data_IF_956349802571
#
_entry.id   IF_956349802571
#
_cell.length_a   1.000
_cell.length_b   1.000
_cell.length_c   1.000
_cell.angle_alpha   90.00
_cell.angle_beta   90.00
_cell.angle_gamma   90.00
#
_symmetry.space_group_name_H-M   'P 1'
#
loop_
_entity.id
_entity.type
_entity.pdbx_description
1 polymer ?
#
# COMPACT_ATOMS: atom_id res chain seq x y z
N UNK A 1 -21.57 -2.00 6.91
CA UNK A 1 -20.52 -2.19 7.21
C UNK A 1 -19.75 -2.67 6.33
N UNK A 2 -17.91 -2.11 5.89
CA UNK A 2 -17.33 -2.18 4.71
C UNK A 2 -16.39 -2.98 4.83
N UNK A 3 -16.29 -4.16 4.27
CA UNK A 3 -14.73 -5.05 3.96
C UNK A 3 -14.18 -4.79 3.35
N UNK A 4 -12.81 -4.68 3.79
CA UNK A 4 -11.44 -4.22 3.55
C UNK A 4 -10.55 -5.68 3.35
N UNK A 5 -10.19 -6.21 1.91
CA UNK A 5 -8.93 -6.83 2.35
C UNK A 5 -7.41 -6.07 2.07
N UNK A 6 -7.00 -6.07 2.45
CA UNK A 6 -5.50 -5.24 2.85
C UNK A 6 -4.38 -6.33 2.14
N UNK A 7 -3.20 -5.91 1.51
CA UNK A 7 -1.73 -6.51 1.54
C UNK A 7 -0.80 -5.34 1.34
N UNK A 8 0.57 -5.84 1.44
CA UNK A 8 1.69 -4.93 1.74
C UNK A 8 3.01 -5.93 1.25
N UNK A 9 4.30 -4.73 1.38
CA UNK A 9 5.95 -5.33 1.28
C UNK A 9 5.93 -5.67 3.38
N UNK A 10 5.80 -5.49 4.03
CA UNK A 10 6.09 -5.26 5.19
C UNK A 10 5.36 -5.45 6.33
N UNK A 11 5.82 -6.04 7.53
CA UNK A 11 4.87 -6.19 8.65
C UNK A 11 4.84 -4.77 9.38
N UNK A 12 6.03 -3.92 9.01
CA UNK A 12 6.42 -2.84 9.67
C UNK A 12 5.27 -1.26 9.07
N UNK A 13 4.74 -1.72 7.78
CA UNK A 13 4.16 -0.94 7.27
C UNK A 13 2.29 -0.63 7.29
N UNK A 14 2.26 -2.32 7.38
CA UNK A 14 0.96 -2.75 7.33
C UNK A 14 0.36 -3.79 8.29
N UNK A 15 1.42 -3.97 8.78
CA UNK A 15 1.11 -4.45 10.11
C UNK A 15 1.32 -6.05 10.14
N UNK A 16 1.39 -6.75 11.13
CA UNK A 16 1.56 -8.18 11.57
C UNK A 16 0.15 -9.45 11.83
N UNK A 17 -0.33 -10.39 11.39
CA UNK A 17 -1.32 -11.18 12.26
C UNK A 17 -0.72 -11.31 13.83
N UNK A 18 -1.85 -10.76 14.91
CA UNK A 18 -1.58 -11.17 16.10
C UNK A 18 -2.20 -12.74 16.45
N UNK A 19 -1.06 -13.28 16.38
CA UNK A 19 -1.19 -15.08 17.04
C UNK A 19 -1.71 -14.67 18.45
N UNK A 20 -2.26 -14.05 18.95
CA UNK A 20 -3.03 -13.75 20.68
C UNK A 20 -4.42 -13.95 20.20
N UNK A 21 -4.93 -13.16 19.45
CA UNK A 21 -6.32 -12.90 18.67
C UNK A 21 -5.78 -13.20 17.36
N UNK A 22 -6.48 -14.20 16.56
CA UNK A 22 -6.57 -14.31 15.15
C UNK A 22 -7.58 -13.57 14.56
N UNK A 23 -8.41 -13.30 15.25
CA UNK A 23 -9.37 -12.14 14.65
C UNK A 23 -9.29 -11.05 14.55
N UNK A 24 -7.97 -10.51 15.12
CA UNK A 24 -7.24 -9.30 14.75
C UNK A 24 -5.80 -9.36 14.17
N UNK A 25 -5.42 -7.80 13.84
CA UNK A 25 -4.12 -7.96 13.54
C UNK A 25 -3.49 -7.05 13.96
N UNK A 26 -2.56 -7.02 14.00
CA UNK A 26 -1.57 -5.36 14.81
C UNK A 26 -1.38 -4.21 13.73
N UNK A 27 -2.60 -3.62 13.83
CA UNK A 27 -2.25 -2.49 12.53
C UNK A 27 -0.92 -1.63 12.53
N UNK A 28 -0.35 -1.65 10.59
CA UNK A 28 1.29 -0.77 10.97
C UNK A 28 0.47 0.50 10.53
N UNK A 29 1.04 1.55 10.34
CA UNK A 29 1.56 3.30 10.27
C UNK A 29 0.24 3.04 8.64
N UNK A 30 0.38 2.65 8.01
CA UNK A 30 0.05 2.29 6.57
C UNK A 30 -1.72 1.96 6.43
N UNK A 31 -1.90 0.97 7.39
CA UNK A 31 -3.25 0.09 7.33
C UNK A 31 -3.85 1.67 8.19
N UNK A 32 -3.20 2.28 9.27
CA UNK A 32 -4.12 3.45 10.22
C UNK A 32 -4.50 4.55 8.88
N UNK A 33 -3.72 4.49 8.25
CA UNK A 33 -3.36 5.51 7.17
C UNK A 33 -4.97 5.91 6.28
N UNK A 34 -5.16 3.69 5.88
CA UNK A 34 -6.08 3.47 4.69
C UNK A 34 -7.33 3.92 5.91
N UNK A 35 -7.32 3.35 7.02
CA UNK A 35 -8.21 3.20 7.74
C UNK A 35 -8.50 4.84 7.94
N UNK A 36 -7.67 5.77 8.70
CA UNK A 36 -8.55 7.09 8.37
C UNK A 36 -9.02 7.51 7.26
N UNK A 37 -8.34 6.82 6.47
CA UNK A 37 -8.64 8.16 5.20
C UNK A 37 -10.08 7.64 4.42
N UNK A 38 -10.64 5.86 5.19
CA UNK A 38 -11.81 5.77 4.43
C UNK A 38 -12.75 5.92 6.04
N UNK A 39 -12.37 6.51 7.03
CA UNK A 39 -13.23 6.78 8.15
C UNK A 39 -13.78 8.36 7.60
N UNK A 40 -13.24 8.91 7.00
CA UNK A 40 -13.22 10.49 6.56
C UNK A 40 -14.13 10.60 5.43
N UNK A 41 -14.62 9.46 4.56
CA UNK A 41 -15.73 9.57 3.92
C UNK A 41 -16.63 8.75 3.78
N UNK A 42 -16.77 8.09 5.57
CA UNK A 42 -18.26 7.31 5.57
C UNK A 42 -17.99 6.99 7.04
N UNK A 43 -19.35 7.23 7.74
CA UNK A 43 -19.94 6.80 9.25
C UNK A 43 -19.63 4.95 9.44
N UNK A 44 -19.64 4.33 8.22
CA UNK A 44 -19.74 2.64 8.59
C UNK A 44 -18.16 2.18 8.97
N UNK A 45 -18.77 1.11 9.52
CA UNK A 45 -18.31 0.15 10.04
C UNK A 45 -16.84 -0.39 9.39
N UNK A 46 -15.67 -0.48 9.73
CA UNK A 46 -14.44 -1.84 8.51
C UNK A 46 -14.50 -2.83 9.45
N UNK A 47 -14.85 -3.48 8.69
CA UNK A 47 -13.95 -5.11 8.71
C UNK A 47 -12.78 -5.33 8.29
N UNK A 48 -11.69 -5.50 8.61
CA UNK A 48 -10.42 -5.44 7.84
C UNK A 48 -9.64 -6.93 8.00
N UNK A 49 -9.47 -7.52 6.97
CA UNK A 49 -8.25 -8.54 6.85
C UNK A 49 -6.73 -8.08 6.48
N UNK A 50 -5.70 -8.66 6.85
CA UNK A 50 -4.32 -8.43 6.38
C UNK A 50 -4.02 -9.57 6.09
N UNK A 51 -3.99 -9.90 4.73
CA UNK A 51 -3.66 -11.07 4.19
C UNK A 51 -1.70 -10.74 3.10
N UNK A 52 -1.27 -11.43 4.22
CA UNK A 52 0.63 -11.24 3.52
C UNK A 52 0.52 -12.50 2.60
N UNK A 53 2.10 -12.01 1.99
CA UNK A 53 2.52 -12.25 0.35
C UNK A 53 2.50 -14.32 0.64
N UNK A 54 3.02 -14.70 1.60
CA UNK A 54 3.15 -16.01 1.95
C UNK A 54 1.67 -16.72 1.30
N UNK A 55 0.59 -16.29 1.74
CA UNK A 55 -0.85 -16.71 1.39
C UNK A 55 -1.57 -16.73 -0.02
N UNK A 56 -0.62 -16.03 -0.72
CA UNK A 56 -0.44 -15.86 -2.66
C UNK A 56 -0.07 -16.95 -3.32
N UNK A 57 0.85 -17.69 -2.61
CA UNK A 57 1.41 -19.00 -2.80
C UNK A 57 0.47 -20.05 -2.96
N UNK A 58 -0.46 -20.40 -1.84
CA UNK A 58 -1.06 -21.17 -2.17
C UNK A 58 -2.20 -20.98 -3.57
N UNK A 59 -2.73 -20.03 -4.13
CA UNK A 59 -3.20 -19.83 -5.42
C UNK A 59 -2.99 -20.60 -6.58
N UNK A 60 -1.52 -21.03 -6.55
CA UNK A 60 -1.29 -21.34 -8.20
C UNK A 60 -0.42 -20.54 -9.12
N UNK A 61 -0.38 -21.32 -10.44
CA UNK A 61 1.00 -20.41 -11.27
C UNK A 61 -0.31 -19.91 -12.16
N UNK A 62 -0.06 -18.16 -12.16
CA UNK A 62 -1.20 -17.48 -13.04
C UNK A 62 0.19 -17.23 -14.58
N UNK A 63 -0.35 -18.27 -15.48
CA UNK A 63 -0.04 -17.53 -16.86
C UNK A 63 0.13 -16.25 -17.30
N UNK A 64 0.87 -15.17 -17.06
CA UNK A 64 0.42 -14.18 -17.09
C UNK A 64 0.72 -13.74 -18.84
N UNK A 65 0.12 -12.90 -19.65
CA UNK A 65 0.21 -12.97 -20.80
C UNK A 65 1.70 -11.87 -20.65
N UNK A 66 2.41 -12.54 -22.27
CA UNK A 66 3.52 -11.84 -21.88
C UNK A 66 3.30 -10.53 -22.57
N UNK A 67 3.52 -9.45 -21.37
CA UNK A 67 4.04 -8.27 -22.08
C UNK A 67 5.22 -8.13 -21.87
N UNK A 68 5.91 -7.19 -22.47
CA UNK A 68 6.96 -7.08 -22.11
C UNK A 68 7.60 -6.49 -21.03
N UNK A 69 6.81 -6.93 -19.91
CA UNK A 69 7.06 -5.57 -18.77
C UNK A 69 7.86 -5.97 -17.76
N UNK A 70 9.09 -5.09 -17.16
CA UNK A 70 9.85 -5.41 -16.46
C UNK A 70 9.59 -6.36 -14.86
N UNK A 71 10.82 -6.90 -14.86
CA UNK A 71 10.19 -7.99 -13.13
C UNK A 71 9.28 -7.19 -12.13
N UNK A 72 9.58 -6.53 -12.26
CA UNK A 72 8.96 -5.64 -11.17
C UNK A 72 7.79 -4.97 -10.98
N UNK A 73 7.50 -4.46 -12.14
CA UNK A 73 5.72 -4.38 -12.98
C UNK A 73 5.57 -6.04 -13.24
N UNK A 74 5.14 -6.74 -13.26
CA UNK A 74 4.89 -8.15 -13.71
C UNK A 74 4.76 -8.53 -12.20
N UNK A 75 5.80 -8.39 -11.43
CA UNK A 75 5.29 -8.64 -9.84
C UNK A 75 4.21 -8.02 -9.19
N UNK A 76 3.88 -6.72 -9.61
CA UNK A 76 2.85 -5.83 -9.04
C UNK A 76 1.56 -5.96 -9.49
N UNK A 77 1.47 -6.25 -11.02
CA UNK A 77 0.08 -6.61 -11.60
C UNK A 77 -0.16 -8.02 -11.33
N UNK A 78 0.79 -9.44 -10.60
CA UNK A 78 0.19 -10.26 -10.69
C UNK A 78 -0.40 -10.50 -9.19
N UNK A 79 0.14 -9.56 -7.98
CA UNK A 79 0.06 -9.09 -6.51
C UNK A 79 -1.10 -8.62 -6.53
N UNK A 80 -1.87 -7.99 -7.30
CA UNK A 80 -2.90 -7.14 -7.45
C UNK A 80 -4.12 -7.93 -7.94
N UNK A 81 -3.71 -8.70 -9.46
CA UNK A 81 -4.53 -9.90 -9.50
C UNK A 81 -5.14 -10.40 -8.56
N UNK A 82 -3.88 -11.38 -7.69
CA UNK A 82 -4.33 -12.28 -6.87
C UNK A 82 -5.30 -12.06 -5.82
N UNK A 83 -4.75 -10.42 -4.89
CA UNK A 83 -5.79 -9.90 -4.08
C UNK A 83 -7.06 -9.44 -4.75
N UNK A 84 -7.44 -9.02 -6.04
CA UNK A 84 -8.32 -8.44 -6.74
C UNK A 84 -9.55 -10.26 -6.45
N UNK A 85 -8.95 -11.75 -7.04
CA UNK A 85 -9.40 -12.82 -7.37
C UNK A 85 -9.86 -12.99 -5.55
N UNK A 86 -8.87 -12.59 -4.37
CA UNK A 86 -9.60 -13.07 -3.32
C UNK A 86 -10.39 -12.63 -2.49
N UNK A 87 -10.13 -11.24 -3.03
CA UNK A 87 -11.48 -10.14 -2.66
C UNK A 87 -13.10 -10.32 -3.28
N UNK A 88 -13.25 -11.13 -4.57
CA UNK A 88 -13.70 -11.18 -5.43
C UNK A 88 -14.27 -12.85 -4.60
N UNK A 89 -13.92 -14.02 -4.23
CA UNK A 89 -14.16 -14.73 -3.43
C UNK A 89 -15.07 -14.65 -2.22
N UNK A 90 -14.33 -13.96 -1.37
CA UNK A 90 -14.63 -13.66 0.28
C UNK A 90 -15.65 -12.03 0.19
N UNK A 91 -16.21 -11.64 -1.04
CA UNK A 91 -17.33 -10.87 -1.62
C UNK A 91 -16.90 -9.66 -0.73
N UNK A 92 -15.47 -9.03 -0.61
CA UNK A 92 -15.16 -7.78 0.19
C UNK A 92 -15.39 -6.51 -0.71
N UNK A 93 -15.59 -5.31 -0.08
CA UNK A 93 -16.23 -4.30 -0.53
C UNK A 93 -14.82 -3.07 -1.41
N UNK A 94 -14.16 -3.26 -0.89
CA UNK A 94 -12.73 -2.86 -1.18
C UNK A 94 -11.45 -3.65 -1.04
N UNK A 95 -10.27 -3.79 -1.77
CA UNK A 95 -9.03 -4.65 -1.60
C UNK A 95 -7.64 -3.15 -1.49
N UNK A 96 -6.97 -3.07 -0.79
CA UNK A 96 -6.01 -2.22 -1.28
C UNK A 96 -4.90 -2.99 -1.34
N UNK A 97 -3.79 -2.93 -2.10
CA UNK A 97 -2.82 -2.99 -2.58
C UNK A 97 -1.49 -1.85 -1.74
N UNK A 98 -0.86 -2.12 -0.64
CA UNK A 98 0.43 -1.12 -0.72
C UNK A 98 1.77 -1.44 -1.23
N UNK A 99 2.53 -1.00 -1.69
CA UNK A 99 3.66 -1.09 -2.16
C UNK A 99 4.95 0.12 -1.56
N UNK A 100 5.32 -0.22 -0.55
CA UNK A 100 5.95 1.24 -0.41
C UNK A 100 7.13 1.51 -2.05
N UNK A 101 7.85 2.45 -1.85
CA UNK A 101 8.80 2.97 -2.98
C UNK A 101 9.85 3.30 -2.31
N UNK A 102 10.67 2.24 -2.05
CA UNK A 102 11.79 2.12 -1.54
C UNK A 102 12.79 2.91 -2.48
N UNK A 103 12.70 4.21 -2.37
CA UNK A 103 14.01 5.37 -2.19
C UNK A 103 15.33 5.32 -2.92
N UNK A 104 15.39 4.30 -4.22
CA UNK A 104 16.61 4.47 -4.91
C UNK A 104 16.08 5.67 -5.95
N UNK A 105 16.95 6.80 -6.12
CA UNK A 105 16.78 7.59 -7.29
C UNK A 105 16.41 7.25 -8.48
N UNK A 106 16.22 5.55 -8.82
CA UNK A 106 16.36 5.29 -9.93
C UNK A 106 14.37 5.00 -10.59
N UNK A 107 13.30 5.19 -9.10
CA UNK A 107 11.92 5.46 -9.67
C UNK A 107 11.89 6.80 -9.94
N UNK A 108 12.14 7.30 -11.29
CA UNK A 108 11.79 8.39 -11.86
C UNK A 108 10.14 8.18 -11.59
N UNK A 109 9.47 9.83 -12.01
CA UNK A 109 7.67 10.03 -11.95
C UNK A 109 7.67 8.94 -12.71
N UNK A 110 8.12 8.51 -14.18
CA UNK A 110 7.67 7.83 -15.11
C UNK A 110 7.29 6.78 -14.60
N UNK A 111 8.35 6.16 -13.82
CA UNK A 111 8.05 4.49 -12.75
C UNK A 111 7.07 4.55 -11.94
N UNK A 112 7.23 5.33 -10.99
CA UNK A 112 5.97 5.40 -10.46
C UNK A 112 4.53 5.43 -10.62
N UNK A 113 4.28 6.21 -11.92
CA UNK A 113 2.96 5.83 -12.40
C UNK A 113 3.05 4.54 -13.05
N UNK A 114 4.13 4.08 -13.68
CA UNK A 114 3.93 2.22 -14.16
C UNK A 114 3.97 1.37 -13.42
N UNK A 115 3.84 1.93 -11.82
CA UNK A 115 3.80 0.62 -10.79
C UNK A 115 2.66 1.27 -10.46
N UNK A 116 1.70 2.24 -10.03
CA UNK A 116 0.42 2.16 -10.05
C UNK A 116 -0.26 1.78 -11.08
N UNK A 117 -0.23 2.12 -12.31
CA UNK A 117 -0.97 1.45 -13.21
C UNK A 117 -0.72 0.06 -13.04
N UNK A 118 0.43 -0.71 -13.35
CA UNK A 118 0.07 -1.86 -13.20
C UNK A 118 -0.54 -2.73 -11.84
N UNK A 119 -0.35 -2.27 -11.18
CA UNK A 119 -1.50 -2.55 -9.53
C UNK A 119 -3.05 -2.52 -10.25
N UNK A 120 -3.39 -1.43 -10.94
CA UNK A 120 -4.63 -0.98 -11.52
C UNK A 120 -4.87 -2.09 -12.55
N UNK A 121 -4.29 -2.37 -13.20
CA UNK A 121 -4.47 -3.19 -14.25
C UNK A 121 -4.34 -4.54 -14.04
N UNK A 122 -3.67 -4.85 -12.67
CA UNK A 122 -3.89 -6.19 -12.12
C UNK A 122 -5.28 -6.46 -11.11
N UNK A 123 -6.30 -5.47 -10.81
CA UNK A 123 -6.98 -5.07 -10.52
C UNK A 123 -8.12 -5.68 -11.33
N UNK A 124 -7.91 -4.57 -12.03
CA UNK A 124 -9.03 -4.71 -13.54
C UNK A 124 -9.34 -6.10 -14.15
N UNK A 125 -8.04 -6.69 -14.53
CA UNK A 125 -8.02 -7.63 -15.04
C UNK A 125 -8.62 -9.37 -14.13
N UNK A 126 -8.32 -8.86 -12.68
CA UNK A 126 -8.89 -9.95 -11.97
C UNK A 126 -10.48 -9.54 -12.16
N UNK A 127 -10.98 -8.98 -12.57
CA UNK A 127 -12.70 -8.12 -12.07
C UNK A 127 -12.97 -7.37 -11.17
N UNK A 128 -12.08 -7.35 -10.64
CA UNK A 128 -12.66 -6.39 -8.71
C UNK A 128 -12.55 -5.10 -9.35
N UNK A 129 -13.40 -4.24 -9.54
CA UNK A 129 -13.37 -3.03 -9.49
C UNK A 129 -13.12 -1.85 -8.21
N UNK A 130 -13.31 -2.36 -7.30
CA UNK A 130 -12.66 -2.00 -5.85
C UNK A 130 -11.13 -1.95 -5.13
N UNK A 131 -10.42 -1.94 -6.49
CA UNK A 131 -9.03 -2.44 -5.66
C UNK A 131 -8.08 -0.85 -5.78
N UNK A 132 -7.60 -0.82 -5.21
CA UNK A 132 -7.09 0.55 -4.52
C UNK A 132 -5.18 0.30 -4.38
N UNK A 133 -4.93 0.56 -5.70
CA UNK A 133 -3.18 1.39 -5.94
C UNK A 133 -2.80 1.89 -4.62
N UNK A 134 -2.24 1.19 -3.31
CA UNK A 134 -1.51 2.41 -2.22
C UNK A 134 -0.34 2.20 -2.51
N UNK A 135 0.18 3.31 -3.28
CA UNK A 135 1.90 3.61 -3.93
C UNK A 135 1.93 4.89 -3.17
N UNK A 136 3.13 5.16 -2.50
CA UNK A 136 3.17 6.64 -1.65
C UNK A 136 4.48 6.98 -2.62
N UNK A 137 4.61 8.60 -2.50
CA UNK A 137 6.12 9.20 -3.60
C UNK A 137 6.09 10.45 -2.16
N UNK A 138 7.57 10.16 -1.92
CA UNK A 138 8.51 8.98 -2.46
C UNK A 138 8.50 7.89 -1.70
N UNK A 139 7.78 7.81 -0.51
CA UNK A 139 7.80 6.56 0.48
C UNK A 139 6.47 7.02 1.46
N UNK A 140 6.51 5.86 2.30
CA UNK A 140 4.71 5.83 3.15
C UNK A 140 5.50 6.84 4.15
N UNK A 141 6.91 7.07 4.81
CA UNK A 141 6.91 8.51 5.58
C UNK A 141 6.34 10.18 4.97
N UNK A 142 6.82 10.30 3.71
CA UNK A 142 5.74 11.46 2.98
C UNK A 142 4.48 11.01 3.24
N UNK A 143 3.56 10.32 3.42
CA UNK A 143 2.35 10.27 3.62
C UNK A 143 2.13 10.89 5.08
N UNK A 144 3.13 10.03 6.21
CA UNK A 144 2.81 10.37 7.35
C UNK A 144 3.52 11.89 8.01
N UNK A 145 3.68 12.28 7.31
CA UNK A 145 4.55 13.19 7.49
C UNK A 145 3.58 14.29 7.36
N UNK A 146 2.94 14.33 5.94
CA UNK A 146 1.87 14.96 5.79
C UNK A 146 0.72 14.85 6.64
N UNK A 147 0.56 13.66 7.17
CA UNK A 147 -0.41 14.03 8.00
C UNK A 147 -0.31 14.85 9.29
N UNK A 148 0.72 14.27 10.13
CA UNK A 148 1.71 15.69 10.97
C UNK A 148 1.94 16.85 10.71
N UNK A 149 1.64 17.27 9.88
CA UNK A 149 1.39 18.61 9.18
C UNK A 149 0.41 19.55 9.02
N UNK A 150 -0.56 18.91 9.15
CA UNK A 150 -2.02 19.20 8.96
C UNK A 150 -2.11 19.69 7.28
N UNK A 151 -1.62 19.10 6.66
CA UNK A 151 -2.53 19.06 5.30
C UNK A 151 -1.38 20.21 4.49
N UNK A 152 -1.26 21.39 4.52
CA UNK A 152 -1.17 22.59 3.88
C UNK A 152 0.12 22.21 3.27
N UNK A 153 -0.15 22.38 1.89
CA UNK A 153 1.30 22.14 1.31
C UNK A 153 1.90 20.82 1.50
N UNK A 154 0.94 19.56 1.49
CA UNK A 154 1.66 18.21 1.48
C UNK A 154 2.03 17.88 0.11
N UNK A 155 2.00 18.49 -1.74
CA UNK A 155 2.65 18.12 -2.57
C UNK A 155 4.02 18.49 -2.47
N UNK A 156 4.57 19.39 -1.82
CA UNK A 156 5.91 19.66 -2.02
C UNK A 156 6.71 18.14 -1.29
N UNK A 157 5.87 17.63 -0.12
CA UNK A 157 6.34 16.36 -0.01
C UNK A 157 6.98 15.21 -0.91
N UNK A 158 5.45 14.74 -1.73
CA UNK A 158 6.28 14.09 -2.90
C UNK A 158 7.51 14.59 -3.38
N UNK A 159 7.73 15.12 -3.82
CA UNK A 159 9.62 15.75 -4.11
C UNK A 159 10.43 15.62 -2.99
N UNK A 160 10.37 15.15 -2.37
CA UNK A 160 11.04 14.91 -0.97
C UNK A 160 12.45 13.66 -2.03
N UNK A 161 13.58 13.52 -1.45
CA UNK A 161 14.38 11.74 -1.44
C UNK A 161 13.54 10.86 -0.44
N UNK A 162 13.68 9.83 -1.52
CA UNK A 162 12.99 8.54 -0.83
C UNK A 162 14.17 7.62 -0.32
N UNK A 163 15.73 7.77 -0.45
CA UNK A 163 17.11 7.32 -0.35
C UNK A 163 16.92 8.01 1.24
N UNK A 164 17.05 6.80 2.24
CA UNK A 164 17.27 7.60 3.97
C UNK A 164 18.65 7.99 4.07
N UNK A 165 19.83 7.67 3.63
CA UNK A 165 21.17 8.55 3.11
C UNK A 165 20.94 10.09 3.15
N UNK A 166 19.47 10.44 2.39
CA UNK A 166 19.20 11.52 2.16
C UNK A 166 19.48 12.69 3.64
N UNK A 167 20.08 13.71 3.68
CA UNK A 167 19.89 14.58 4.83
C UNK A 167 18.01 14.63 5.30
N UNK A 168 17.39 15.48 4.26
CA UNK A 168 15.74 15.50 4.28
C UNK A 168 15.25 14.48 3.99
N UNK A 169 15.78 13.37 4.34
CA UNK A 169 14.08 12.38 3.80
C UNK A 169 13.19 12.42 4.92
N UNK A 170 12.10 12.17 4.64
CA UNK A 170 10.90 11.97 5.79
C UNK A 170 11.31 11.38 7.23
N UNK A 171 11.69 9.93 6.83
CA UNK A 171 12.21 9.33 8.07
C UNK A 171 12.99 9.97 9.33
N UNK A 172 13.67 11.01 8.73
CA UNK A 172 14.11 12.20 9.81
C UNK A 172 13.63 12.83 10.25
N UNK A 173 13.22 13.99 8.77
CA UNK A 173 11.93 15.13 9.20
C UNK A 173 10.85 14.60 10.75
N UNK A 174 10.63 13.41 10.88
CA UNK A 174 9.51 12.81 11.53
C UNK A 174 10.49 12.46 12.65
N UNK A 175 11.08 12.15 13.22
CA UNK A 175 12.24 12.10 13.72
C UNK A 175 12.67 13.14 14.46
N UNK A 176 13.12 14.09 13.98
CA UNK A 176 13.40 15.84 14.39
C UNK A 176 12.53 16.11 15.09
N UNK A 177 11.21 15.66 14.47
CA UNK A 177 9.49 16.62 15.13
C UNK A 177 9.42 15.59 16.31
N UNK A 178 9.76 14.32 17.06
CA UNK A 178 9.37 13.51 18.20
C UNK A 178 9.99 14.05 18.87
N UNK A 179 11.57 14.73 18.60
CA UNK A 179 12.21 15.11 19.93
C UNK A 179 12.57 16.64 20.66
N UNK A 180 11.12 17.21 19.91
CA UNK A 180 11.03 18.99 20.01
C UNK A 180 9.46 18.89 20.76
N UNK A 181 8.70 17.57 21.04
CA UNK A 181 7.40 17.60 21.49
C UNK A 181 7.72 16.91 22.87
#
# INVERSE_FOLDING_TARGET
>A
MISLLLSGEGKTDMGELNYADPSRFNKGPMTCLAEMVIKHCTDETLDMELIHKSQFTQKGHIKLPGKKSDKTTGYFYKNAYLLGQIALEKGCDVAILFRDTDGTHSTMPSNWRILVQSILDGFEDSGFQNGVAMVPKPTGEAWILCCLQHYQHCKQLENLPGNQVSSNHPKKIIQLKETIL
#
